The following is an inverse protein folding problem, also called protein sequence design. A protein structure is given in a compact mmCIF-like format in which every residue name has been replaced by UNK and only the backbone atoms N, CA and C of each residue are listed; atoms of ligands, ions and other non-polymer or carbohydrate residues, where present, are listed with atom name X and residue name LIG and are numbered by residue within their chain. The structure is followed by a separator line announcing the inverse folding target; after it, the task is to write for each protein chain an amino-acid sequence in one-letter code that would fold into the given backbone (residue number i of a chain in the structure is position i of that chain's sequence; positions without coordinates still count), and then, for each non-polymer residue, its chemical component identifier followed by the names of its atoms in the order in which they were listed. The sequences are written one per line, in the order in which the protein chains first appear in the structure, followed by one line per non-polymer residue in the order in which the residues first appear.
data_IF_310197283646
#
_entry.id   IF_310197283646
#
_cell.length_a   1.000
_cell.length_b   1.000
_cell.length_c   1.000
_cell.angle_alpha   90.00
_cell.angle_beta   90.00
_cell.angle_gamma   90.00
#
_symmetry.space_group_name_H-M   'P 1'
#
loop_
_entity.id
_entity.type
_entity.pdbx_description
1 polymer ?
#
# COMPACT_ATOMS: atom_id res chain seq x y z
N UNK A 1 21.49 -4.39 56.39
CA UNK A 1 21.70 -3.39 55.79
C UNK A 1 22.50 -3.93 53.98
N UNK A 2 23.32 -4.76 54.86
CA UNK A 2 24.00 -5.36 53.09
C UNK A 2 23.06 -6.38 52.12
N UNK A 3 22.23 -6.98 52.93
CA UNK A 3 22.04 -7.78 51.79
C UNK A 3 19.92 -6.86 50.78
N UNK A 4 20.10 -5.76 51.32
CA UNK A 4 19.02 -5.37 50.74
C UNK A 4 20.24 -4.09 49.82
N UNK A 5 21.26 -3.93 49.89
CA UNK A 5 21.98 -3.63 48.93
C UNK A 5 22.54 -4.25 47.76
N UNK A 6 22.95 -5.19 48.36
CA UNK A 6 22.98 -6.74 47.03
C UNK A 6 21.71 -6.56 46.63
N UNK A 7 20.83 -6.74 46.98
CA UNK A 7 19.00 -6.91 45.96
C UNK A 7 18.98 -5.65 45.31
N UNK A 8 19.35 -4.50 45.67
CA UNK A 8 19.11 -3.51 45.09
C UNK A 8 20.45 -3.39 43.74
N UNK A 9 21.85 -3.74 43.69
CA UNK A 9 22.48 -3.84 42.96
C UNK A 9 22.47 -4.91 41.99
N UNK A 10 21.72 -6.06 42.14
CA UNK A 10 21.33 -7.22 41.36
C UNK A 10 20.00 -6.61 40.65
N UNK A 11 19.28 -5.57 40.95
CA UNK A 11 17.64 -5.31 40.42
C UNK A 11 18.54 -4.26 39.16
N UNK A 12 19.56 -3.61 39.90
CA UNK A 12 19.88 -2.43 38.66
C UNK A 12 20.86 -3.19 37.65
N UNK A 13 21.08 -3.91 37.92
CA UNK A 13 22.18 -4.79 36.80
C UNK A 13 21.28 -5.47 35.91
N UNK A 14 19.78 -6.32 36.41
CA UNK A 14 19.39 -6.97 35.42
C UNK A 14 17.78 -5.55 34.63
N UNK A 15 18.14 -4.47 35.18
CA UNK A 15 17.48 -3.11 34.11
C UNK A 15 18.75 -2.90 33.03
N UNK A 16 19.95 -2.80 33.81
CA UNK A 16 20.79 -2.60 32.65
C UNK A 16 20.78 -3.12 31.34
N UNK A 17 20.47 -4.56 31.66
CA UNK A 17 20.45 -5.27 30.69
C UNK A 17 19.58 -5.77 30.14
N UNK A 18 17.99 -5.14 29.90
CA UNK A 18 17.00 -4.95 30.00
C UNK A 18 17.08 -3.88 29.11
N UNK A 19 17.60 -2.70 29.07
CA UNK A 19 17.46 -1.22 28.54
C UNK A 19 18.46 -2.01 27.22
N UNK A 20 19.79 -2.66 27.51
CA UNK A 20 21.20 -2.61 26.33
C UNK A 20 20.34 -3.85 25.27
N UNK A 21 19.63 -4.79 25.68
CA UNK A 21 18.53 -5.44 25.04
C UNK A 21 17.50 -5.03 23.78
N UNK A 22 17.24 -3.81 24.35
CA UNK A 22 16.47 -2.80 23.77
C UNK A 22 17.07 -1.76 22.72
N UNK A 23 17.94 -1.36 23.44
CA UNK A 23 18.89 -0.64 22.40
C UNK A 23 19.42 -1.11 21.19
N UNK A 24 19.70 -2.70 21.36
CA UNK A 24 19.82 -3.17 20.26
C UNK A 24 19.01 -3.48 19.27
N UNK A 25 17.63 -4.00 20.07
CA UNK A 25 16.34 -4.00 18.78
C UNK A 25 16.43 -2.48 18.35
N UNK A 26 16.50 -1.46 18.41
CA UNK A 26 16.19 0.00 17.85
C UNK A 26 17.91 0.02 17.04
N UNK A 27 18.94 -0.46 17.44
CA UNK A 27 20.06 -0.64 16.29
C UNK A 27 19.94 -1.44 15.21
N UNK A 28 19.14 -2.65 15.25
CA UNK A 28 18.97 -3.55 14.13
C UNK A 28 17.93 -3.17 12.99
N UNK A 29 17.06 -2.13 13.68
CA UNK A 29 16.19 -1.18 13.19
C UNK A 29 16.49 -0.01 12.05
N UNK A 30 17.59 0.44 12.61
CA UNK A 30 18.24 1.66 12.25
C UNK A 30 19.34 0.90 11.24
N UNK A 31 20.10 0.18 11.23
CA UNK A 31 21.05 -0.70 10.09
C UNK A 31 19.87 -0.86 9.17
N UNK A 32 19.70 -0.41 8.13
CA UNK A 32 19.49 0.15 6.74
C UNK A 32 20.66 -0.29 5.80
N UNK A 33 21.73 -1.04 6.22
CA UNK A 33 22.80 -1.68 4.97
C UNK A 33 22.70 -3.32 5.32
N UNK A 34 21.67 -3.94 5.04
CA UNK A 34 21.95 -5.15 3.92
C UNK A 34 22.18 -5.03 2.50
N UNK A 35 23.25 -5.05 2.17
CA UNK A 35 23.40 -5.17 1.07
C UNK A 35 23.58 -6.69 0.21
N UNK A 36 21.66 -7.18 0.03
CA UNK A 36 21.42 -8.26 -0.18
C UNK A 36 19.98 -7.97 -0.54
N UNK A 37 19.39 -7.34 0.64
CA UNK A 37 18.23 -7.53 0.54
C UNK A 37 17.70 -6.93 -0.42
N UNK A 38 16.68 -7.66 -1.50
CA UNK A 38 15.92 -6.90 -2.66
C UNK A 38 15.76 -5.94 -2.59
N UNK A 39 16.00 -4.79 -2.90
CA UNK A 39 15.17 -3.44 -3.14
C UNK A 39 13.70 -3.97 -3.38
N UNK A 40 12.88 -3.91 -3.06
CA UNK A 40 11.40 -4.14 -3.53
C UNK A 40 11.81 -3.01 -4.53
N UNK A 41 11.22 -3.34 -5.79
CA UNK A 41 11.43 -2.21 -6.89
C UNK A 41 10.12 -1.52 -6.34
N UNK A 42 9.85 -0.68 -5.66
CA UNK A 42 8.95 0.27 -5.65
C UNK A 42 9.23 0.99 -7.02
N UNK A 43 8.25 0.22 -7.95
CA UNK A 43 8.26 0.77 -9.60
C UNK A 43 7.93 2.46 -8.98
N UNK A 44 8.85 2.94 -9.53
CA UNK A 44 8.96 4.23 -9.97
C UNK A 44 7.76 4.61 -10.68
N UNK A 45 6.40 4.38 -9.71
CA UNK A 45 5.74 5.04 -10.33
C UNK A 45 6.31 6.82 -9.92
N UNK A 46 6.61 7.56 -11.52
CA UNK A 46 6.82 8.73 -11.43
C UNK A 46 5.48 9.19 -10.64
N UNK A 47 6.21 10.34 -9.48
CA UNK A 47 4.50 11.03 -9.57
C UNK A 47 4.49 11.66 -10.73
N UNK A 48 3.23 11.48 -11.46
CA UNK A 48 2.93 12.66 -11.96
C UNK A 48 2.46 13.34 -11.02
N UNK A 49 2.98 14.27 -10.44
CA UNK A 49 2.79 15.62 -10.08
C UNK A 49 2.02 16.24 -10.77
N UNK A 50 0.92 16.69 -10.27
CA UNK A 50 -0.26 16.63 -10.68
C UNK A 50 -1.57 15.91 -10.31
N UNK A 51 -1.82 15.78 -8.79
CA UNK A 51 -3.35 16.08 -8.67
C UNK A 51 -3.33 17.38 -8.93
N UNK A 52 -3.65 17.53 -10.43
CA UNK A 52 -4.06 18.75 -10.68
C UNK A 52 -5.40 17.77 -11.05
N UNK A 53 -6.69 18.65 -10.34
CA UNK A 53 -7.81 18.27 -11.00
C UNK A 53 -7.89 18.70 -12.63
N UNK A 54 -7.00 17.98 -13.20
CA UNK A 54 -6.67 17.81 -14.58
C UNK A 54 -8.31 16.73 -15.20
N UNK A 55 -9.67 17.49 -15.07
CA UNK A 55 -11.03 16.51 -14.91
C UNK A 55 -10.74 16.36 -16.47
N UNK A 56 -10.57 15.09 -16.75
CA UNK A 56 -10.22 14.36 -18.59
C UNK A 56 -12.37 15.03 -18.53
N UNK A 57 -12.03 15.25 -20.23
CA UNK A 57 -13.21 15.51 -20.70
C UNK A 57 -14.68 14.81 -20.52
N UNK A 58 -15.60 15.43 -19.98
CA UNK A 58 -16.20 14.44 -19.88
C UNK A 58 -16.92 13.29 -20.93
N UNK A 59 -16.94 11.98 -20.26
CA UNK A 59 -16.99 11.10 -21.30
C UNK A 59 -18.44 11.11 -21.36
N UNK A 60 -18.43 10.78 -22.84
CA UNK A 60 -19.60 10.45 -23.82
C UNK A 60 -20.77 9.45 -22.97
N UNK A 61 -20.13 8.98 -22.95
CA UNK A 61 -20.58 7.26 -22.40
C UNK A 61 -21.32 7.05 -21.24
N UNK A 62 -20.45 7.76 -20.09
CA UNK A 62 -21.05 7.69 -18.80
C UNK A 62 -20.75 9.10 -17.79
N UNK A 63 -20.54 10.21 -18.91
CA UNK A 63 -20.50 11.17 -17.93
C UNK A 63 -19.59 11.63 -17.38
N UNK A 64 -18.65 10.98 -16.93
CA UNK A 64 -17.57 10.81 -15.32
C UNK A 64 -16.34 11.46 -16.08
N UNK A 65 -15.81 12.20 -15.69
CA UNK A 65 -14.33 12.75 -15.56
C UNK A 65 -13.44 12.16 -15.10
N UNK A 66 -13.32 10.99 -14.41
CA UNK A 66 -12.53 10.46 -13.71
C UNK A 66 -11.61 9.43 -14.54
N UNK A 67 -11.92 8.97 -15.74
CA UNK A 67 -11.24 8.45 -17.09
C UNK A 67 -11.14 8.97 -18.02
N UNK A 68 -9.91 8.44 -19.37
CA UNK A 68 -10.23 8.75 -20.60
C UNK A 68 -11.37 8.16 -21.32
N UNK A 69 -11.45 9.03 -22.27
CA UNK A 69 -13.06 8.17 -22.51
C UNK A 69 -12.75 6.38 -23.45
N UNK A 70 -11.56 5.97 -23.75
CA UNK A 70 -11.20 5.11 -24.14
C UNK A 70 -11.11 3.59 -22.94
N UNK A 71 -10.78 4.33 -21.57
CA UNK A 71 -11.36 3.16 -20.73
C UNK A 71 -12.57 3.51 -19.73
N UNK A 72 -13.36 4.00 -20.73
CA UNK A 72 -14.75 3.78 -20.25
C UNK A 72 -15.33 2.56 -19.93
N UNK A 73 -16.11 2.06 -18.69
CA UNK A 73 -16.42 0.73 -18.77
C UNK A 73 -17.96 0.85 -19.77
N UNK A 74 -18.69 2.02 -20.18
CA UNK A 74 -19.87 1.77 -20.63
C UNK A 74 -19.55 1.71 -22.18
N UNK A 75 -18.58 1.76 -22.83
CA UNK A 75 -18.69 1.86 -24.43
C UNK A 75 -19.19 0.93 -25.16
N UNK A 76 -20.03 1.53 -25.77
CA UNK A 76 -21.12 1.18 -27.41
C UNK A 76 -20.36 -0.30 -27.98
N UNK A 77 -18.91 0.05 -28.21
CA UNK A 77 -18.34 -1.02 -28.99
C UNK A 77 -17.18 -2.03 -28.34
N UNK A 78 -17.85 -2.62 -26.87
CA UNK A 78 -17.26 -3.46 -25.94
C UNK A 78 -18.30 -4.26 -26.20
N UNK A 79 -18.20 -5.73 -26.25
CA UNK A 79 -19.05 -6.70 -26.26
C UNK A 79 -19.00 -7.49 -24.71
N UNK A 80 -19.61 -7.74 -24.07
CA UNK A 80 -19.61 -8.63 -22.88
C UNK A 80 -19.45 -9.89 -22.76
N UNK A 81 -18.23 -10.20 -21.96
CA UNK A 81 -18.02 -11.77 -22.35
C UNK A 81 -19.03 -12.40 -21.45
N UNK A 82 -19.26 -12.01 -20.39
CA UNK A 82 -20.82 -12.55 -19.21
C UNK A 82 -22.16 -13.03 -20.17
N UNK A 83 -22.44 -11.27 -20.83
CA UNK A 83 -23.83 -11.91 -21.67
C UNK A 83 -24.01 -11.39 -22.88
N UNK A 84 -22.65 -11.40 -23.68
CA UNK A 84 -22.57 -11.28 -24.72
C UNK A 84 -23.14 -10.03 -25.80
N UNK A 85 -23.65 -9.17 -24.74
CA UNK A 85 -24.15 -7.69 -25.50
C UNK A 85 -23.18 -6.59 -25.69
N UNK A 86 -23.57 -6.11 -26.09
CA UNK A 86 -22.28 -4.54 -26.30
C UNK A 86 -22.87 -3.61 -25.63
N UNK A 87 -22.30 -2.85 -24.86
CA UNK A 87 -22.73 -0.93 -24.45
C UNK A 87 -21.78 -1.19 -22.80
N UNK A 88 -21.06 -2.52 -22.56
CA UNK A 88 -20.52 -2.63 -21.99
C UNK A 88 -19.96 -3.68 -20.94
N UNK A 89 -18.63 -3.40 -19.98
CA UNK A 89 -17.59 -4.29 -20.31
C UNK A 89 -18.30 -5.40 -18.91
N UNK A 90 -17.56 -6.62 -18.71
CA UNK A 90 -18.04 -7.56 -17.90
C UNK A 90 -18.10 -7.37 -16.85
N UNK A 91 -17.17 -6.20 -16.23
CA UNK A 91 -17.06 -5.85 -14.60
C UNK A 91 -18.30 -5.40 -14.62
N UNK A 92 -18.89 -4.28 -15.42
CA UNK A 92 -19.82 -3.94 -15.01
C UNK A 92 -21.75 -4.85 -15.30
N UNK A 93 -21.24 -6.36 -15.68
CA UNK A 93 -22.55 -6.78 -16.01
C UNK A 93 -23.38 -6.91 -15.15
N UNK A 94 -24.94 -6.69 -15.31
CA UNK A 94 -25.81 -7.05 -14.30
C UNK A 94 -26.55 -8.39 -14.21
N UNK A 95 -26.10 -9.50 -14.91
CA UNK A 95 -26.43 -10.52 -15.07
C UNK A 95 -25.65 -11.37 -13.96
N UNK A 96 -26.93 -11.53 -13.11
CA UNK A 96 -26.29 -12.66 -12.06
C UNK A 96 -25.86 -14.17 -12.48
N UNK A 97 -24.57 -14.53 -12.59
CA UNK A 97 -24.88 -15.76 -12.98
C UNK A 97 -26.10 -16.60 -12.00
N UNK A 98 -26.68 -17.18 -12.57
CA UNK A 98 -28.08 -18.34 -12.48
C UNK A 98 -27.03 -19.70 -12.50
#
# INVERSE_FOLDING_TARGET
MKESELVKEYAEELGKIADNALENRRLMRQENFVEGAFQAHRYKKTPNNKQVNESYPPCPYCKKTNHPQHKCWWRPDVKCNKCGRQGHAEKICRTHQQ
#
